data_IF_988461294149
#
_entry.id   IF_988461294149
#
_cell.length_a   1.000
_cell.length_b   1.000
_cell.length_c   1.000
_cell.angle_alpha   90.00
_cell.angle_beta   90.00
_cell.angle_gamma   90.00
#
_symmetry.space_group_name_H-M   'P 1'
#
loop_
_entity.id
_entity.type
_entity.pdbx_description
1 polymer ?
#
# COMPACT_ATOMS: atom_id res chain seq x y z
N UNK A 1 -7.68 0.92 -12.14
CA UNK A 1 -7.33 1.40 -10.95
C UNK A 1 -5.83 2.38 -10.50
N UNK A 2 -5.99 3.65 -10.81
CA UNK A 2 -5.61 4.60 -10.80
C UNK A 2 -5.25 4.74 -9.05
N UNK A 3 -4.31 4.58 -8.54
CA UNK A 3 -3.98 4.47 -6.77
C UNK A 3 -2.46 5.39 -7.14
N UNK A 4 -2.84 6.62 -6.24
CA UNK A 4 -1.38 7.58 -6.42
C UNK A 4 -1.40 8.39 -5.14
N UNK A 5 -0.18 8.06 -4.57
CA UNK A 5 0.38 8.25 -3.11
C UNK A 5 1.14 9.61 -3.12
N UNK A 6 0.71 10.90 -2.91
CA UNK A 6 1.40 12.36 -2.44
C UNK A 6 2.31 12.26 -1.60
N UNK A 7 3.00 12.00 -1.66
CA UNK A 7 3.90 12.02 -0.71
C UNK A 7 5.31 12.93 -0.40
N UNK A 8 6.03 14.11 0.46
CA UNK A 8 6.99 14.60 0.72
C UNK A 8 8.12 14.31 1.35
N UNK A 9 9.32 14.77 0.79
CA UNK A 9 10.57 14.47 1.53
C UNK A 9 10.48 14.40 2.92
N UNK A 10 11.49 13.24 3.41
CA UNK A 10 11.28 12.90 4.71
C UNK A 10 9.94 12.83 5.65
N UNK A 11 9.19 11.85 4.80
CA UNK A 11 7.69 11.70 5.99
C UNK A 11 7.76 10.02 6.28
N UNK A 12 7.68 9.97 7.97
CA UNK A 12 7.45 9.01 8.35
C UNK A 12 6.57 8.02 7.78
N UNK A 13 4.73 8.61 7.95
CA UNK A 13 3.68 8.51 7.86
C UNK A 13 3.53 8.06 6.42
N UNK A 14 4.48 9.02 5.07
CA UNK A 14 4.04 7.97 4.29
C UNK A 14 4.71 6.62 4.01
N UNK A 15 5.74 6.32 4.47
CA UNK A 15 6.11 4.83 5.09
C UNK A 15 5.57 4.06 5.58
N UNK A 16 4.47 4.68 6.38
CA UNK A 16 3.12 3.59 7.02
C UNK A 16 2.44 3.46 5.69
N UNK A 17 1.80 4.09 5.27
CA UNK A 17 0.52 4.07 4.08
C UNK A 17 1.12 3.47 3.08
N UNK A 18 2.84 3.51 2.22
CA UNK A 18 2.85 2.63 1.72
C UNK A 18 3.52 1.04 1.83
N UNK A 19 3.82 1.25 2.90
CA UNK A 19 3.67 -0.50 3.59
C UNK A 19 2.27 -1.22 3.24
N UNK A 20 1.41 -0.34 4.36
CA UNK A 20 0.38 -1.07 4.10
C UNK A 20 -0.59 -0.89 2.61
N UNK A 21 -0.36 -0.40 1.61
CA UNK A 21 -0.88 0.03 0.29
C UNK A 21 0.54 -1.85 -0.72
N UNK A 22 1.58 -2.03 0.18
CA UNK A 22 1.94 -3.38 -0.72
C UNK A 22 1.86 -4.69 0.35
N UNK A 23 1.16 -4.47 1.48
CA UNK A 23 0.78 -5.22 2.80
C UNK A 23 -0.35 -5.86 1.25
N UNK A 24 -1.36 -4.93 1.41
CA UNK A 24 -2.54 -4.97 -0.08
C UNK A 24 -2.34 -5.72 -1.32
N UNK A 25 -0.93 -5.93 -1.51
CA UNK A 25 -0.61 -6.53 -3.03
C UNK A 25 -1.09 -5.30 -4.50
N UNK A 26 -1.62 -3.91 -3.44
CA UNK A 26 -2.05 -2.88 -5.10
C UNK A 26 -1.02 -2.07 -5.73
N UNK A 27 -1.05 -1.72 -6.69
CA UNK A 27 -0.46 -0.98 -7.55
C UNK A 27 -0.45 0.06 -7.43
N UNK A 28 0.59 1.15 -6.48
CA UNK A 28 0.04 2.81 -6.49
C UNK A 28 1.47 3.54 -7.12
N UNK A 29 0.98 4.57 -7.45
CA UNK A 29 2.13 5.35 -8.00
C UNK A 29 2.64 6.49 -7.02
N UNK A 30 3.98 6.40 -6.49
CA UNK A 30 4.36 8.05 -5.87
C UNK A 30 4.21 8.81 -6.26
N UNK A 31 3.81 10.18 -5.72
CA UNK A 31 4.13 11.56 -6.86
C UNK A 31 3.85 12.24 -5.30
N UNK A 32 5.77 13.20 -5.99
CA UNK A 32 5.97 14.39 -5.04
C UNK A 32 5.37 15.36 -5.23
N UNK A 33 4.38 15.96 -3.83
CA UNK A 33 3.57 16.72 -3.79
C UNK A 33 4.34 18.03 -4.53
N UNK A 34 5.76 18.47 -4.43
CA UNK A 34 6.56 19.32 -4.31
C UNK A 34 6.77 20.04 -5.95
N UNK A 35 6.30 19.08 -7.06
CA UNK A 35 6.10 19.06 -8.20
C UNK A 35 4.59 19.90 -8.84
N UNK A 36 5.08 20.92 -9.86
CA UNK A 36 3.92 21.72 -10.25
C UNK A 36 2.84 20.67 -10.58
N UNK A 37 2.72 19.65 -11.21
CA UNK A 37 1.85 18.61 -11.62
C UNK A 37 1.54 18.20 -10.55
N UNK A 38 1.62 18.12 -9.33
CA UNK A 38 0.88 17.10 -8.35
C UNK A 38 0.09 18.32 -7.42
N UNK A 39 0.35 19.81 -7.37
CA UNK A 39 0.00 20.85 -7.26
C UNK A 39 -0.96 21.39 -7.78
N UNK A 40 -1.13 21.07 -9.72
CA UNK A 40 -2.19 21.73 -10.01
C UNK A 40 -3.25 20.07 -9.87
N UNK A 41 -2.84 19.09 -10.15
CA UNK A 41 -4.06 17.94 -9.46
C UNK A 41 -4.74 18.17 -8.22
N UNK A 42 -3.73 18.38 -7.36
CA UNK A 42 -4.55 18.83 -5.77
C UNK A 42 -5.11 19.75 -6.18
N UNK A 43 -4.42 21.13 -6.28
CA UNK A 43 -5.46 22.17 -6.59
C UNK A 43 -7.01 21.96 -7.19
N UNK A 44 -6.90 21.26 -8.59
CA UNK A 44 -8.04 21.24 -9.29
C UNK A 44 -9.04 20.61 -8.48
N UNK A 45 -8.89 19.31 -7.64
CA UNK A 45 -9.29 18.60 -7.12
C UNK A 45 -9.80 19.33 -5.67
N UNK A 46 -9.81 20.52 -5.00
CA UNK A 46 -10.25 20.95 -4.25
C UNK A 46 -9.60 20.51 -2.86
N UNK A 47 -7.98 19.92 -3.00
CA UNK A 47 -7.46 19.05 -2.07
C UNK A 47 -6.56 20.50 -1.62
N UNK A 48 -6.47 21.19 -0.70
CA UNK A 48 -5.91 22.14 -0.19
C UNK A 48 -5.08 21.84 1.15
N UNK A 49 -4.41 20.77 1.20
CA UNK A 49 -3.63 20.20 1.88
C UNK A 49 -2.14 20.79 1.87
N UNK A 50 -1.32 20.71 2.64
CA UNK A 50 -0.17 20.94 3.18
C UNK A 50 0.71 19.53 3.52
N UNK A 51 -0.55 18.77 4.26
CA UNK A 51 0.09 17.86 5.35
C UNK A 51 0.43 16.53 4.10
N UNK A 52 1.09 15.82 4.37
CA UNK A 52 1.73 14.37 3.36
C UNK A 52 1.26 13.14 4.52
N UNK A 53 0.96 12.29 4.21
CA UNK A 53 0.98 11.61 2.98
C UNK A 53 -0.85 12.02 2.63
N UNK A 54 -1.04 12.46 0.84
CA UNK A 54 -2.51 12.24 0.31
C UNK A 54 -2.82 10.87 -0.52
N UNK A 55 -3.49 10.05 -0.07
CA UNK A 55 -3.83 9.00 -0.80
C UNK A 55 -5.21 9.38 -1.96
N UNK A 56 -4.62 9.13 -3.31
CA UNK A 56 -5.31 8.87 -4.62
C UNK A 56 -6.05 7.58 -4.63
N UNK A 57 -7.62 7.14 -4.86
CA UNK A 57 -8.32 6.02 -5.56
C UNK A 57 -8.96 6.68 -6.40
N UNK A 58 -8.81 6.09 -7.94
CA UNK A 58 -9.37 7.06 -9.06
C UNK A 58 -9.57 8.35 -8.77
N UNK A 59 -10.69 9.20 -8.80
CA UNK A 59 -11.10 10.70 -8.67
C UNK A 59 -11.26 11.05 -7.41
N UNK A 60 -11.22 10.27 -6.17
CA UNK A 60 -11.07 10.21 -4.97
C UNK A 60 -9.95 11.07 -3.57
N UNK A 61 -9.96 11.75 -3.29
CA UNK A 61 -8.59 12.11 -2.43
C UNK A 61 -8.88 11.74 -1.00
N UNK A 62 -8.39 10.95 -0.49
CA UNK A 62 -8.02 11.23 0.86
C UNK A 62 -6.94 11.49 1.68
N UNK A 63 -7.34 12.99 2.43
CA UNK A 63 -6.03 14.25 3.22
C UNK A 63 -5.55 12.63 4.43
N UNK A 64 -4.49 13.20 5.07
CA UNK A 64 -4.03 12.57 6.17
C UNK A 64 -5.24 12.67 7.40
N UNK A 65 -5.54 13.47 7.50
CA UNK A 65 -6.94 13.72 8.40
C UNK A 65 -7.80 12.36 8.34
N UNK A 66 -7.53 11.95 7.69
CA UNK A 66 -8.66 11.19 7.03
C UNK A 66 -8.18 10.06 7.19
N UNK A 67 -7.28 9.52 6.82
CA UNK A 67 -6.60 7.98 6.78
C UNK A 67 -5.71 8.10 7.85
N UNK A 68 -5.66 9.01 9.09
CA UNK A 68 -5.24 8.51 10.61
C UNK A 68 -5.68 8.99 11.42
N UNK A 69 -5.88 8.18 12.30
CA UNK A 69 -6.93 8.55 13.31
C UNK A 69 -6.23 7.85 14.96
N UNK A 70 -5.47 9.55 15.57
CA UNK A 70 -4.96 9.10 16.67
C UNK A 70 -3.53 9.30 16.71
N UNK A 71 -2.90 9.83 15.55
CA UNK A 71 -1.67 9.37 14.89
C UNK A 71 -1.04 7.93 14.00
N UNK A 72 -2.05 6.89 14.21
CA UNK A 72 -1.92 5.65 13.99
C UNK A 72 -2.70 5.46 12.28
N UNK A 73 -2.51 4.84 11.45
CA UNK A 73 -3.21 4.71 9.95
C UNK A 73 -4.59 3.57 10.07
N UNK A 74 -5.24 4.48 9.90
CA UNK A 74 -7.13 3.44 9.92
C UNK A 74 -6.41 2.28 8.83
N UNK A 75 -5.85 1.12 8.93
CA UNK A 75 -5.97 0.01 8.22
C UNK A 75 -7.83 -0.33 7.48
N UNK A 76 -8.75 -0.88 8.14
CA UNK A 76 -10.13 -0.83 8.12
C UNK A 76 -10.33 0.54 7.31
N UNK A 77 -10.36 1.67 7.14
CA UNK A 77 -10.88 2.74 6.22
C UNK A 77 -9.97 2.19 4.72
N UNK A 78 -8.57 2.18 5.23
CA UNK A 78 -7.70 1.71 4.01
C UNK A 78 -8.22 0.60 3.51
N UNK A 79 -8.72 -1.12 3.85
CA UNK A 79 -9.17 -1.89 3.21
C UNK A 79 -10.79 -1.75 2.94
N UNK A 80 -10.87 -0.84 2.92
CA UNK A 80 -12.71 -0.52 2.85
C UNK A 80 -12.20 0.44 1.13
N UNK A 81 -11.78 1.15 1.53
CA UNK A 81 -11.08 2.29 0.12
C UNK A 81 -10.63 0.85 -0.88
N UNK A 82 -9.77 0.08 -0.42
CA UNK A 82 -9.29 -0.56 -1.77
C UNK A 82 -10.21 -1.38 -1.86
N UNK A 83 -10.92 -1.91 -1.14
CA UNK A 83 -12.44 -2.88 -1.70
C UNK A 83 -13.44 -2.62 -2.43
N UNK A 84 -14.02 -1.19 -2.65
CA UNK A 84 -14.57 -0.80 -3.70
C UNK A 84 -14.80 -0.62 -4.98
N UNK A 85 -13.46 -1.67 -4.86
CA UNK A 85 -12.84 -1.19 -6.81
C UNK A 85 -12.38 -2.57 -7.04
N UNK A 86 -13.27 -3.55 -6.40
CA UNK A 86 -12.50 -5.08 -6.69
C UNK A 86 -13.43 -5.87 -7.67
N UNK A 87 -14.26 -5.35 -8.52
CA UNK A 87 -15.23 -5.85 -9.72
C UNK A 87 -14.39 -5.81 -10.47
N UNK A 88 -12.73 -6.00 -10.63
CA UNK A 88 -12.42 -6.44 -12.28
C UNK A 88 -11.20 -7.00 -12.07
N UNK A 89 -10.80 -8.24 -11.20
CA UNK A 89 -9.63 -8.81 -11.70
C UNK A 89 -10.08 -9.91 -10.66
N UNK A 90 -10.36 -11.24 -11.71
CA UNK A 90 -10.19 -12.52 -11.08
C UNK A 90 -8.28 -13.07 -11.58
N UNK A 91 -8.52 -14.15 -10.50
CA UNK A 91 -6.93 -14.77 -10.95
C UNK A 91 -5.83 -14.70 -9.58
N UNK A 92 -5.23 -15.74 -9.60
CA UNK A 92 -3.79 -15.62 -8.93
C UNK A 92 -4.04 -15.32 -6.51
N UNK A 93 -4.98 -15.95 -6.32
CA UNK A 93 -3.79 -16.50 -5.21
C UNK A 93 -3.81 -17.61 -5.20
N UNK A 94 -2.02 -18.43 -5.80
CA UNK A 94 -1.47 -19.35 -5.08
C UNK A 94 -1.36 -19.07 -3.45
N UNK A 95 -1.76 -20.26 -2.88
CA UNK A 95 -1.91 -20.48 -1.89
C UNK A 95 -0.85 -21.66 -2.13
N UNK A 96 0.40 -21.61 -1.98
CA UNK A 96 0.91 -23.00 -1.60
C UNK A 96 2.01 -22.49 -0.45
N UNK A 97 1.44 -22.88 0.41
CA UNK A 97 1.53 -23.23 1.81
C UNK A 97 3.23 -24.43 1.64
N UNK A 98 4.27 -24.38 1.50
CA UNK A 98 5.32 -25.03 1.53
C UNK A 98 5.57 -24.92 3.01
N UNK A 99 5.09 -26.12 3.49
CA UNK A 99 5.33 -26.87 4.84
C UNK A 99 5.89 -27.96 4.70
N UNK A 100 7.32 -28.49 4.29
CA UNK A 100 7.85 -29.83 4.48
C UNK A 100 9.26 -29.39 4.91
N UNK A 101 9.36 -29.27 6.15
CA UNK A 101 11.07 -29.51 6.74
C UNK A 101 11.54 -30.60 6.59
N UNK A 102 12.10 -31.21 6.03
CA UNK A 102 12.85 -32.76 6.28
C UNK A 102 14.10 -32.36 6.89
N UNK A 103 14.21 -32.58 8.08
CA UNK A 103 15.17 -32.94 8.91
C UNK A 103 15.64 -33.94 8.53
N UNK A 104 17.09 -34.09 7.92
CA UNK A 104 18.57 -35.01 7.79
C UNK A 104 18.71 -35.37 9.41
N UNK A 105 18.89 -37.09 9.39
CA UNK A 105 18.97 -37.39 10.97
C UNK A 105 19.49 -38.80 9.56
N UNK A 106 21.51 -38.51 10.27
CA UNK A 106 22.57 -39.54 9.83
C UNK A 106 22.70 -41.25 10.15
N UNK A 107 23.59 -41.79 9.68
CA UNK A 107 24.05 -42.91 9.94
C UNK A 107 23.75 -44.50 9.47
N UNK A 108 24.36 -45.65 8.77
CA UNK A 108 25.57 -45.87 8.36
C UNK A 108 25.87 -46.87 7.91
N UNK A 109 27.42 -47.03 7.61
CA UNK A 109 27.85 -48.16 7.13
C UNK A 109 27.78 -49.75 7.28
N UNK A 110 28.27 -50.45 6.19
CA UNK A 110 28.93 -51.53 6.02
C UNK A 110 29.24 -51.89 4.56
N UNK A 111 30.51 -51.90 4.37
CA UNK A 111 31.24 -52.95 3.19
C UNK A 111 31.17 -54.58 3.26
N UNK A 112 31.35 -54.68 1.96
CA UNK A 112 31.41 -56.32 1.52
C UNK A 112 32.72 -56.22 0.42
#
# INVERSE_FOLDING_TARGET
MKVQVYTTDLCPNCKRLKKALESQKKAYKEVKMATSEALTELNMNGVFTMAAPVLQVEDTFYTYEKLFKDDDLDLELLKRILKDVEEDVEEDVEEDVEEDVEEAEEIGEVSA
#
